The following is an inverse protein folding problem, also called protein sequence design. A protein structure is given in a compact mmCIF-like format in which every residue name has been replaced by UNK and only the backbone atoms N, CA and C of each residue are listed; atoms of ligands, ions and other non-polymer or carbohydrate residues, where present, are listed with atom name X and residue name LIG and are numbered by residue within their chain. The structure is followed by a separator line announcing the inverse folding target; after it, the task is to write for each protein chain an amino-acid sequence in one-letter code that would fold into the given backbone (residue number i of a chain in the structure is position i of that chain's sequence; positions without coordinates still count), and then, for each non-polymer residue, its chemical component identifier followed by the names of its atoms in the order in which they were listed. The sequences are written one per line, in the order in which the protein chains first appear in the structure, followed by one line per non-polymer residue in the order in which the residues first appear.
data_IF_880846811243
#
_entry.id   IF_880846811243
#
_cell.length_a   1.000
_cell.length_b   1.000
_cell.length_c   1.000
_cell.angle_alpha   90.00
_cell.angle_beta   90.00
_cell.angle_gamma   90.00
#
_symmetry.space_group_name_H-M   'P 1'
#
loop_
_entity.id
_entity.type
_entity.pdbx_description
1 polymer ?
#
# COMPACT_ATOMS: atom_id res chain seq x y z
N UNK A 1 -3.94 11.32 -14.18
CA UNK A 1 -4.56 12.39 -12.38
C UNK A 1 -5.36 11.51 -11.99
N UNK A 2 -5.56 11.07 -10.75
CA UNK A 2 -6.61 10.90 -9.93
C UNK A 2 -7.70 11.90 -9.56
N UNK A 3 -8.60 11.67 -10.05
CA UNK A 3 -9.98 12.53 -10.01
C UNK A 3 -9.96 12.89 -8.64
N UNK A 4 -9.97 14.01 -7.94
CA UNK A 4 -10.16 15.34 -6.86
C UNK A 4 -11.72 14.42 -5.89
N UNK A 5 -11.75 13.87 -5.45
CA UNK A 5 -13.29 13.38 -4.82
C UNK A 5 -13.54 14.51 -3.81
N UNK A 6 -14.60 14.87 -3.79
CA UNK A 6 -14.90 15.87 -2.19
C UNK A 6 -14.76 14.77 -1.04
N UNK A 7 -14.65 15.44 -0.23
CA UNK A 7 -14.30 14.70 1.23
C UNK A 7 -15.69 13.97 1.90
N UNK A 8 -16.81 14.78 1.62
CA UNK A 8 -18.48 14.39 1.96
C UNK A 8 -18.64 13.74 1.16
N UNK A 9 -18.39 13.68 -0.24
CA UNK A 9 -18.68 12.21 -0.64
C UNK A 9 -18.47 10.86 -0.62
N UNK A 10 -17.01 11.17 -0.34
CA UNK A 10 -15.86 10.03 0.53
C UNK A 10 -16.34 9.01 1.22
N UNK A 11 -16.45 10.03 2.74
CA UNK A 11 -17.02 9.76 3.94
C UNK A 11 -18.18 8.72 4.13
N UNK A 12 -19.30 9.17 3.16
CA UNK A 12 -20.27 8.16 2.22
C UNK A 12 -20.66 7.05 1.53
N UNK A 13 -19.20 7.07 0.92
CA UNK A 13 -18.71 6.21 -0.51
C UNK A 13 -18.46 5.05 0.71
N UNK A 14 -17.33 5.11 1.65
CA UNK A 14 -16.95 4.32 2.04
C UNK A 14 -16.07 3.42 1.28
N UNK A 15 -16.09 3.29 0.21
CA UNK A 15 -14.79 1.99 -1.09
C UNK A 15 -15.83 1.78 -1.58
N UNK A 16 -17.14 1.17 -1.24
CA UNK A 16 -17.98 0.25 -1.82
C UNK A 16 -19.33 0.48 -2.62
N UNK A 17 -19.87 1.98 -1.87
CA UNK A 17 -20.62 1.72 -2.50
C UNK A 17 -20.92 3.10 -3.76
N UNK A 18 -19.71 3.22 -4.50
CA UNK A 18 -19.24 3.86 -5.59
C UNK A 18 -20.30 5.27 -6.45
N UNK A 19 -20.34 5.77 -4.83
CA UNK A 19 -20.80 7.23 -4.84
C UNK A 19 -20.11 8.28 -5.69
N UNK A 20 -18.70 7.93 -5.71
CA UNK A 20 -17.41 8.90 -6.35
C UNK A 20 -17.60 8.64 -7.64
N UNK A 21 -17.98 7.66 -8.75
CA UNK A 21 -18.31 7.29 -9.79
C UNK A 21 -16.99 6.62 -10.42
N UNK A 22 -16.03 6.30 -9.36
CA UNK A 22 -14.66 5.52 -9.71
C UNK A 22 -15.03 3.78 -9.66
N UNK A 23 -14.37 3.26 -10.69
CA UNK A 23 -14.68 1.81 -10.76
C UNK A 23 -13.80 0.93 -9.36
N UNK A 24 -12.71 1.79 -8.70
CA UNK A 24 -11.89 1.06 -7.93
C UNK A 24 -12.06 2.06 -6.72
N UNK A 25 -12.00 2.07 -5.61
CA UNK A 25 -11.42 3.49 -4.53
C UNK A 25 -10.23 2.80 -4.29
N UNK A 26 -9.44 4.27 -4.61
CA UNK A 26 -7.68 4.48 -4.02
C UNK A 26 -7.70 4.48 -3.22
N UNK A 27 -7.97 4.74 -1.98
CA UNK A 27 -7.62 4.01 -0.76
C UNK A 27 -7.33 2.68 -0.41
N UNK A 28 -8.34 2.13 -0.42
CA UNK A 28 -8.26 0.66 -0.59
C UNK A 28 -7.40 -0.18 -1.91
N UNK A 29 -7.26 0.77 -2.36
CA UNK A 29 -6.27 -0.08 -3.55
C UNK A 29 -4.47 0.12 -2.85
N UNK A 30 -4.49 1.26 -2.17
CA UNK A 30 -3.51 1.69 -1.47
C UNK A 30 -3.17 0.58 -0.42
N UNK A 31 -4.46 0.45 0.39
CA UNK A 31 -4.10 -0.34 1.27
C UNK A 31 -3.96 -1.97 0.92
N UNK A 32 -4.74 -2.42 0.10
CA UNK A 32 -4.25 -3.80 -0.80
C UNK A 32 -2.89 -4.08 -0.83
N UNK A 33 -2.43 -2.83 -1.73
CA UNK A 33 -1.11 -2.92 -2.34
C UNK A 33 0.22 -2.79 -0.91
N UNK A 34 -0.37 -2.66 0.24
CA UNK A 34 0.38 -2.40 1.49
C UNK A 34 0.16 -3.69 2.13
N UNK A 35 -1.32 -4.13 2.15
CA UNK A 35 -1.43 -5.35 2.90
C UNK A 35 -0.27 -6.26 2.20
N UNK A 36 -0.55 -6.71 0.68
CA UNK A 36 -0.34 -7.53 0.46
C UNK A 36 1.43 -7.74 0.18
N UNK A 37 2.08 -6.69 0.06
CA UNK A 37 3.48 -6.22 0.76
C UNK A 37 4.00 -6.52 1.52
N UNK A 38 2.80 -6.58 2.74
CA UNK A 38 3.44 -6.90 4.31
C UNK A 38 3.12 -8.56 4.44
N UNK A 39 2.16 -8.77 4.16
CA UNK A 39 2.04 -10.51 3.75
C UNK A 39 2.56 -11.46 2.72
N UNK A 40 3.05 -10.82 2.03
CA UNK A 40 4.39 -11.35 0.89
C UNK A 40 5.72 -11.61 2.01
N UNK A 41 5.63 -10.98 3.05
CA UNK A 41 7.21 -11.43 3.72
C UNK A 41 7.20 -12.86 4.47
N UNK A 42 5.98 -13.10 4.40
CA UNK A 42 5.97 -15.25 4.93
C UNK A 42 5.55 -15.53 6.29
N UNK A 43 5.06 -16.00 6.56
CA UNK A 43 4.83 -16.98 7.93
C UNK A 43 6.01 -16.90 9.26
N UNK A 44 6.96 -16.51 8.68
CA UNK A 44 8.51 -16.69 9.68
C UNK A 44 8.23 -15.25 10.16
N UNK A 45 8.62 -15.27 11.67
CA UNK A 45 8.94 -14.00 12.20
C UNK A 45 10.27 -13.72 11.91
N UNK A 46 10.72 -13.12 10.79
CA UNK A 46 11.47 -12.01 10.18
C UNK A 46 11.75 -11.55 11.62
N UNK A 47 12.24 -11.39 12.65
CA UNK A 47 12.02 -10.48 13.68
C UNK A 47 13.17 -8.92 13.19
N UNK A 48 12.53 -8.34 12.66
CA UNK A 48 12.95 -7.28 11.80
C UNK A 48 12.73 -6.17 12.85
N UNK A 49 13.71 -5.72 13.95
CA UNK A 49 13.79 -4.69 14.64
C UNK A 49 14.71 -3.81 13.97
N UNK A 50 13.82 -2.64 13.55
CA UNK A 50 13.93 -1.29 12.77
C UNK A 50 13.38 -0.16 12.87
N UNK A 51 13.82 0.97 13.51
CA UNK A 51 12.84 2.27 13.96
C UNK A 51 12.08 2.36 12.11
N UNK A 52 10.75 2.46 12.63
CA UNK A 52 9.45 2.46 11.45
C UNK A 52 9.77 2.44 10.24
N UNK A 53 8.12 2.02 10.05
CA UNK A 53 7.80 0.47 8.93
C UNK A 53 9.53 0.60 8.01
N UNK A 54 9.42 -0.64 7.64
CA UNK A 54 10.67 -0.88 6.34
C UNK A 54 9.59 -0.26 5.22
N UNK A 55 11.20 1.22 5.16
CA UNK A 55 10.33 1.69 3.86
C UNK A 55 11.13 0.55 2.50
N UNK A 56 9.77 0.21 1.57
CA UNK A 56 10.00 -0.35 0.56
C UNK A 56 9.70 0.50 -0.87
N UNK A 57 10.89 0.52 -1.70
CA UNK A 57 10.88 0.98 -3.30
C UNK A 57 9.83 0.09 -4.06
N UNK A 58 9.78 0.66 -4.86
CA UNK A 58 8.96 0.02 -5.64
C UNK A 58 8.95 0.51 -7.16
N UNK A 59 9.89 -0.60 -7.79
CA UNK A 59 10.03 -0.46 -9.47
C UNK A 59 9.22 0.04 -10.49
N UNK A 60 9.40 0.56 -11.56
CA UNK A 60 8.58 1.55 -12.37
C UNK A 60 7.82 0.56 -13.56
N UNK A 61 9.01 -0.59 -13.54
CA UNK A 61 8.30 -1.54 -14.80
C UNK A 61 8.07 -3.06 -14.29
N UNK A 62 7.02 -3.52 -15.30
CA UNK A 62 6.99 -5.19 -14.95
C UNK A 62 5.80 -4.94 -14.65
N UNK A 63 4.38 -4.24 -14.03
CA UNK A 63 3.13 -4.19 -13.69
C UNK A 63 2.13 -5.35 -14.38
N UNK A 64 1.50 -6.11 -13.88
CA UNK A 64 1.90 -6.53 -12.29
C UNK A 64 2.16 -7.03 -11.45
N UNK A 65 3.49 -7.61 -11.90
CA UNK A 65 4.61 -7.91 -11.16
C UNK A 65 5.68 -7.02 -11.42
N UNK A 66 6.05 -6.57 -10.40
CA UNK A 66 7.27 -5.44 -10.07
C UNK A 66 8.40 -5.88 -9.41
N UNK A 67 9.87 -5.11 -9.63
CA UNK A 67 10.36 -5.47 -8.59
C UNK A 67 10.23 -4.76 -7.59
N UNK A 68 10.73 -5.14 -6.28
CA UNK A 68 10.63 -4.60 -4.84
C UNK A 68 12.22 -4.47 -4.07
N UNK A 69 12.56 -3.33 -3.60
CA UNK A 69 13.67 -3.55 -2.86
C UNK A 69 13.20 -3.17 -1.34
N UNK A 70 13.38 -3.75 -0.23
CA UNK A 70 13.30 -3.39 0.84
C UNK A 70 14.51 -2.41 0.86
N UNK A 71 14.16 -1.37 2.25
CA UNK A 71 14.92 -0.73 2.67
C UNK A 71 15.06 -0.66 4.17
N UNK A 72 15.85 -1.89 4.67
CA UNK A 72 16.29 -2.30 5.98
C UNK A 72 17.14 -1.35 6.77
N UNK A 73 16.69 -0.71 7.72
CA UNK A 73 17.58 -0.18 7.87
C UNK A 73 18.80 -0.67 9.07
N UNK A 74 19.88 -0.09 9.33
CA UNK A 74 21.18 -1.14 10.06
C UNK A 74 20.46 -1.19 11.68
N UNK A 75 20.78 -2.39 11.88
CA UNK A 75 20.68 -2.36 13.56
C UNK A 75 21.15 -1.71 14.22
N UNK A 76 20.33 -0.71 15.13
CA UNK A 76 20.95 0.27 15.76
C UNK A 76 21.40 -0.31 17.28
N UNK A 77 22.59 -0.46 17.64
CA UNK A 77 23.32 -1.02 18.88
C UNK A 77 23.02 -0.03 19.38
#
# INVERSE_FOLDING_TARGET
MPKRVPASVCVRCKGYKRLCGLLSCPILERFRAQVLSVTSLGSRPLELQGSTPPSLVVGEQGYPKVPILFNIPPHIH
#
